data_IF_773346354637
#
_entry.id   IF_773346354637
#
_cell.length_a   1.000
_cell.length_b   1.000
_cell.length_c   1.000
_cell.angle_alpha   90.00
_cell.angle_beta   90.00
_cell.angle_gamma   90.00
#
_symmetry.space_group_name_H-M   'P 1'
#
loop_
_entity.id
_entity.type
_entity.pdbx_description
1 polymer ?
#
# COMPACT_ATOMS: atom_id res chain seq x y z
N UNK A 1 18.30 5.51 10.37
CA UNK A 1 19.14 4.89 9.89
C UNK A 1 19.24 4.78 8.33
N UNK A 2 19.90 4.30 7.46
CA UNK A 2 19.69 4.41 5.97
C UNK A 2 20.37 3.02 5.23
N UNK A 3 19.79 2.06 4.86
CA UNK A 3 19.72 0.79 4.34
C UNK A 3 20.64 1.20 3.23
N UNK A 4 20.90 0.00 1.96
CA UNK A 4 21.23 0.19 0.80
C UNK A 4 20.30 -0.28 0.32
N UNK A 5 20.04 -0.19 -0.93
CA UNK A 5 19.18 0.27 -2.03
C UNK A 5 19.19 -1.85 -2.43
N UNK A 6 17.84 -1.98 -1.93
CA UNK A 6 17.57 -3.19 -2.53
C UNK A 6 16.25 -3.59 -2.76
N UNK A 7 15.34 -4.57 -3.38
CA UNK A 7 13.85 -5.33 -3.62
C UNK A 7 13.69 -6.45 -2.29
N UNK A 8 12.34 -6.57 -3.17
CA UNK A 8 11.41 -7.70 -1.96
C UNK A 8 10.73 -7.62 -3.21
N UNK A 9 10.11 -9.92 -3.28
CA UNK A 9 9.07 -9.67 -3.65
C UNK A 9 7.77 -9.71 -3.14
N UNK A 10 7.19 -8.76 -2.61
CA UNK A 10 6.53 -8.32 -1.72
C UNK A 10 4.67 -9.44 -1.44
N UNK A 11 4.46 -9.51 -0.93
CA UNK A 11 3.10 -10.10 -0.72
C UNK A 11 1.65 -9.88 -0.15
N UNK A 12 0.71 -9.34 -0.49
CA UNK A 12 -0.16 -8.77 0.16
C UNK A 12 -1.07 -9.78 0.34
N UNK A 13 -1.46 -9.71 1.70
CA UNK A 13 -2.86 -10.44 2.61
C UNK A 13 -4.32 -9.79 2.67
N UNK A 14 -5.11 -9.92 2.58
CA UNK A 14 -6.51 -9.11 3.27
C UNK A 14 -7.21 -10.23 3.74
N UNK A 15 -7.34 -9.58 4.94
CA UNK A 15 -9.24 -10.41 6.06
C UNK A 15 -10.07 -9.12 5.82
N UNK A 16 -11.13 -9.28 5.02
CA UNK A 16 -12.26 -8.39 5.33
C UNK A 16 -13.57 -9.55 6.58
N UNK A 17 -13.83 -9.10 7.63
CA UNK A 17 -14.97 -9.33 8.18
C UNK A 17 -16.09 -8.72 8.51
N UNK A 18 -16.87 -9.06 8.63
CA UNK A 18 -18.17 -8.47 8.65
C UNK A 18 -19.72 -9.36 8.50
N UNK A 19 -20.93 -8.46 9.07
CA UNK A 19 -22.01 -9.37 8.27
C UNK A 19 -22.02 -9.60 6.60
N UNK A 20 -23.30 -10.90 6.83
CA UNK A 20 -23.33 -11.63 5.28
C UNK A 20 -24.81 -10.22 4.53
N UNK A 21 -24.26 -10.13 3.15
CA UNK A 21 -25.26 -9.47 2.58
C UNK A 21 -26.37 -10.45 2.15
N UNK A 22 -27.54 -10.04 1.18
CA UNK A 22 -28.48 -10.90 1.10
C UNK A 22 -27.99 -11.72 -0.02
N UNK A 23 -26.73 -12.12 -0.74
CA UNK A 23 -26.58 -13.41 -1.39
C UNK A 23 -25.62 -13.77 -0.36
N UNK A 24 -25.54 -13.61 1.11
CA UNK A 24 -24.75 -14.41 1.84
C UNK A 24 -23.55 -14.51 2.19
N UNK A 25 -22.67 -13.37 1.23
CA UNK A 25 -21.20 -12.52 1.26
C UNK A 25 -21.10 -11.50 2.04
N UNK A 26 -20.24 -11.98 2.81
CA UNK A 26 -19.28 -10.67 3.41
C UNK A 26 -19.01 -9.83 2.40
N UNK A 27 -18.37 -10.55 2.01
CA UNK A 27 -17.94 -9.57 0.46
C UNK A 27 -17.69 -10.28 -0.87
N UNK A 28 -18.23 -9.85 -2.09
CA UNK A 28 -17.54 -10.51 -3.35
C UNK A 28 -15.66 -10.89 -3.06
N UNK A 29 -15.14 -11.94 -3.40
CA UNK A 29 -13.93 -12.21 -3.19
C UNK A 29 -13.48 -11.65 -4.35
N UNK A 30 -14.26 -12.13 -5.89
CA UNK A 30 -13.64 -11.50 -7.24
C UNK A 30 -13.26 -9.95 -7.01
N UNK A 31 -14.43 -9.18 -6.48
CA UNK A 31 -14.00 -8.27 -6.64
C UNK A 31 -13.37 -7.65 -6.07
N UNK A 32 -12.90 -8.01 -4.55
CA UNK A 32 -11.72 -7.38 -3.88
C UNK A 32 -10.41 -7.54 -4.29
N UNK A 33 -10.03 -8.91 -4.42
CA UNK A 33 -9.23 -9.24 -5.05
C UNK A 33 -8.42 -8.75 -6.75
N UNK A 34 -9.33 -8.18 -7.52
CA UNK A 34 -9.31 -7.29 -8.57
C UNK A 34 -8.72 -6.13 -7.93
N UNK A 35 -9.19 -5.60 -7.14
CA UNK A 35 -9.33 -4.28 -6.72
C UNK A 35 -7.87 -4.09 -5.85
N UNK A 36 -7.80 -5.02 -5.10
CA UNK A 36 -6.31 -5.34 -4.74
C UNK A 36 -4.98 -5.33 -5.85
N UNK A 37 -5.37 -6.59 -6.36
CA UNK A 37 -4.55 -6.22 -7.46
C UNK A 37 -3.67 -5.28 -8.62
N UNK A 38 -5.18 -4.65 -8.84
CA UNK A 38 -4.78 -3.04 -9.51
C UNK A 38 -3.68 -2.35 -8.18
N UNK A 39 -4.37 -2.40 -7.04
CA UNK A 39 -3.27 -1.39 -6.60
C UNK A 39 -1.61 -1.69 -6.59
N UNK A 40 -1.86 -3.46 -6.21
CA UNK A 40 -0.39 -4.01 -6.60
C UNK A 40 -0.04 -3.93 -7.45
N UNK A 41 -0.71 -3.71 -9.17
CA UNK A 41 0.08 -3.65 -10.20
C UNK A 41 0.69 -2.01 -10.06
N UNK A 42 0.25 -1.07 -9.94
CA UNK A 42 1.19 0.54 -9.68
C UNK A 42 1.72 -0.25 -8.87
N UNK A 43 1.75 -0.67 -7.76
CA UNK A 43 3.25 -0.50 -7.26
C UNK A 43 4.86 -1.40 -7.80
N UNK A 44 3.95 -2.75 -8.58
CA UNK A 44 5.19 -3.32 -9.32
C UNK A 44 5.65 -3.11 -10.23
N UNK A 45 7.12 -3.11 -10.15
CA UNK A 45 8.32 -3.25 -10.96
C UNK A 45 8.83 -1.03 -10.64
N UNK A 46 8.37 -0.78 -9.37
CA UNK A 46 8.54 0.53 -9.70
C UNK A 46 9.71 0.34 -8.21
N UNK A 47 10.69 1.21 -7.83
CA UNK A 47 11.20 1.79 -6.49
C UNK A 47 10.37 2.96 -5.66
N UNK A 48 10.00 2.04 -4.29
CA UNK A 48 8.90 2.98 -3.80
C UNK A 48 9.39 4.05 -2.80
N UNK A 49 9.03 5.21 -3.19
CA UNK A 49 10.00 6.49 -2.76
C UNK A 49 8.46 7.46 -1.34
N UNK A 50 9.17 7.37 -0.26
CA UNK A 50 8.46 7.98 0.96
C UNK A 50 8.50 9.57 0.54
N UNK A 51 7.03 10.23 -0.36
CA UNK A 51 7.25 11.62 -0.71
C UNK A 51 7.12 12.60 0.72
N UNK A 52 6.72 12.22 1.74
CA UNK A 52 6.06 12.65 2.91
C UNK A 52 7.35 12.25 4.26
N UNK A 53 8.57 12.07 3.76
CA UNK A 53 9.76 11.84 4.18
C UNK A 53 10.59 12.74 4.99
N UNK A 54 10.76 13.05 6.43
CA UNK A 54 11.60 13.80 6.85
C UNK A 54 13.01 13.49 6.61
N UNK A 55 13.14 12.12 6.18
CA UNK A 55 14.78 12.06 6.16
C UNK A 55 15.36 11.68 4.49
N UNK A 56 14.46 11.34 3.95
CA UNK A 56 14.53 11.20 2.24
C UNK A 56 14.27 12.58 1.79
N UNK A 57 15.03 13.25 0.88
CA UNK A 57 14.97 14.35 -0.16
C UNK A 57 15.09 13.72 -1.15
N UNK A 58 13.95 14.10 -1.73
CA UNK A 58 13.24 13.84 -3.19
C UNK A 58 13.46 15.56 -4.19
N UNK A 59 14.48 15.08 -5.22
CA UNK A 59 14.22 16.60 -6.63
C UNK A 59 13.59 16.13 -7.68
N UNK A 60 13.22 16.30 -8.54
CA UNK A 60 12.82 16.33 -9.74
C UNK A 60 13.38 16.87 -10.78
N UNK A 61 14.12 16.47 -11.35
CA UNK A 61 14.88 17.21 -12.58
C UNK A 61 15.35 16.46 -13.70
N UNK A 62 14.66 16.65 -15.05
CA UNK A 62 15.00 16.50 -16.39
C UNK A 62 14.45 14.80 -16.43
N UNK A 63 13.37 14.54 -16.12
CA UNK A 63 12.34 13.16 -15.96
C UNK A 63 13.37 12.29 -14.93
N UNK A 64 14.29 12.97 -14.32
CA UNK A 64 15.41 12.05 -13.37
C UNK A 64 14.52 12.29 -11.82
N UNK A 65 14.72 11.24 -10.64
CA UNK A 65 14.40 11.55 -9.35
C UNK A 65 16.14 11.67 -8.58
N UNK A 66 16.42 12.70 -8.25
CA UNK A 66 17.73 13.08 -7.46
C UNK A 66 17.25 12.76 -5.46
N UNK A 67 17.50 11.56 -5.95
CA UNK A 67 17.08 11.00 -3.91
C UNK A 67 18.54 11.31 -3.11
N UNK A 68 18.03 11.65 -1.54
CA UNK A 68 19.34 11.69 -0.82
C UNK A 68 18.75 11.55 0.55
N UNK A 69 19.70 10.31 1.09
CA UNK A 69 19.55 10.04 2.63
C UNK A 69 20.77 9.47 3.33
N UNK A 70 20.77 10.36 4.61
CA UNK A 70 22.12 9.90 5.62
C UNK A 70 23.46 9.90 4.83
N UNK A 71 23.69 11.23 3.84
CA UNK A 71 24.52 11.08 3.16
C UNK A 71 24.69 10.19 1.68
N UNK A 72 24.06 9.27 1.67
CA UNK A 72 23.51 8.45 0.63
C UNK A 72 22.93 9.29 -0.66
N UNK A 73 23.06 8.94 -2.23
CA UNK A 73 22.39 9.63 -2.97
C UNK A 73 22.12 8.48 -4.35
N UNK A 74 20.94 8.84 -5.00
CA UNK A 74 20.70 7.86 -6.05
C UNK A 74 20.19 8.83 -7.24
N UNK A 75 20.30 8.56 -8.44
CA UNK A 75 19.44 8.93 -9.70
C UNK A 75 18.85 7.95 -10.55
N UNK A 76 17.82 8.13 -10.08
CA UNK A 76 16.96 7.20 -10.87
C UNK A 76 16.14 7.57 -11.60
N UNK A 77 15.49 6.94 -13.19
CA UNK A 77 14.27 7.57 -14.10
C UNK A 77 13.13 7.88 -13.45
N UNK A 78 12.39 8.65 -13.41
CA UNK A 78 11.29 8.75 -12.93
C UNK A 78 10.28 7.89 -13.05
N UNK A 79 10.04 7.42 -14.31
CA UNK A 79 9.19 6.49 -14.82
C UNK A 79 9.40 4.93 -13.78
N UNK A 80 10.44 5.08 -13.30
CA UNK A 80 10.92 3.58 -12.70
C UNK A 80 10.66 3.74 -10.82
N UNK A 81 10.12 5.23 -10.52
CA UNK A 81 9.34 5.16 -9.54
C UNK A 81 8.22 5.35 -9.13
N UNK A 82 7.79 5.28 -7.92
CA UNK A 82 6.72 5.62 -7.29
C UNK A 82 6.79 6.42 -5.78
N UNK A 83 6.20 7.13 -6.04
CA UNK A 83 6.15 8.19 -4.86
C UNK A 83 4.76 7.89 -3.87
N UNK A 84 4.81 7.54 -2.93
CA UNK A 84 3.83 7.37 -2.37
C UNK A 84 3.94 8.31 -0.65
N UNK A 85 2.44 8.98 -0.57
CA UNK A 85 2.38 9.51 0.41
C UNK A 85 2.65 9.21 1.91
N UNK A 86 3.83 9.07 1.95
CA UNK A 86 4.55 7.95 3.34
C UNK A 86 5.70 8.82 3.66
N UNK A 87 5.90 8.81 5.33
CA UNK A 87 7.08 9.06 5.78
C UNK A 87 8.25 8.08 5.39
N UNK A 88 7.68 6.92 5.56
CA UNK A 88 9.01 5.48 4.75
C UNK A 88 7.68 4.56 4.31
N UNK A 89 9.06 3.44 3.50
CA UNK A 89 8.17 2.41 2.49
C UNK A 89 8.28 0.58 3.81
N UNK A 90 8.03 1.12 4.78
CA UNK A 90 8.49 -0.48 5.57
C UNK A 90 6.76 -1.16 5.23
N UNK A 91 6.75 -1.86 5.35
CA UNK A 91 5.67 -3.39 5.10
C UNK A 91 4.09 -2.62 5.84
N UNK A 92 4.67 -2.14 7.16
CA UNK A 92 3.23 -1.23 7.59
C UNK A 92 2.84 -0.14 7.77
N UNK A 93 3.59 0.60 6.72
CA UNK A 93 3.31 1.69 5.77
C UNK A 93 2.63 1.61 4.62
N UNK A 94 2.91 0.26 3.61
CA UNK A 94 2.36 -0.36 2.57
C UNK A 94 1.62 -0.57 3.16
N UNK A 95 0.92 -1.67 3.73
CA UNK A 95 0.06 -2.85 4.62
C UNK A 95 -1.37 -1.24 4.55
N UNK A 96 -0.84 -0.27 5.53
CA UNK A 96 -1.64 1.19 5.29
C UNK A 96 -1.83 1.63 4.01
N UNK A 97 -1.05 2.29 3.34
CA UNK A 97 -1.34 1.93 2.01
C UNK A 97 -2.14 1.82 1.37
N UNK A 98 -1.94 0.38 0.97
CA UNK A 98 -2.63 -0.55 -0.01
C UNK A 98 -4.41 -0.60 0.85
N UNK A 99 -4.39 -0.17 2.29
CA UNK A 99 -5.61 -0.75 3.05
C UNK A 99 -6.37 0.62 2.92
N UNK A 100 -6.08 2.26 2.88
CA UNK A 100 -6.67 3.27 2.73
C UNK A 100 -7.32 3.01 1.15
N UNK A 101 -6.04 2.73 -0.05
CA UNK A 101 -6.40 2.58 -1.34
C UNK A 101 -8.16 1.45 -1.24
N UNK A 102 -7.75 0.25 -1.08
CA UNK A 102 -8.68 -0.81 -1.17
C UNK A 102 -10.00 -0.06 -0.88
N UNK A 103 -9.95 0.57 0.49
CA UNK A 103 -11.16 0.94 1.19
C UNK A 103 -11.68 2.14 0.44
N UNK A 104 -10.73 3.06 -0.45
CA UNK A 104 -11.91 3.92 -1.21
C UNK A 104 -12.51 3.48 -2.01
N UNK A 105 -11.51 2.51 -2.77
CA UNK A 105 -11.75 1.43 -4.53
C UNK A 105 -13.08 0.71 -3.69
N UNK A 106 -13.54 0.15 -2.64
CA UNK A 106 -14.69 0.00 -2.17
C UNK A 106 -15.82 -0.12 -1.90
N UNK A 107 -15.12 1.46 -1.59
CA UNK A 107 -16.87 2.69 -1.17
C UNK A 107 -16.83 2.92 -2.26
N UNK A 108 -16.27 3.26 -3.17
CA UNK A 108 -17.02 3.93 -4.28
C UNK A 108 -17.15 2.99 -5.31
N UNK A 109 -17.54 1.24 -5.37
CA UNK A 109 -18.02 0.54 -5.97
C UNK A 109 -19.08 0.03 -4.61
N UNK A 110 -19.77 0.62 -3.90
CA UNK A 110 -20.98 0.70 -2.92
C UNK A 110 -20.88 -0.67 -1.98
N UNK A 111 -19.25 -1.65 -1.75
CA UNK A 111 -18.87 -2.74 -1.54
C UNK A 111 -18.63 -2.43 0.17
N UNK A 112 -18.78 -1.65 0.41
CA UNK A 112 -17.87 -1.47 1.87
C UNK A 112 -18.36 -1.81 3.07
N UNK A 113 -20.24 -1.55 2.85
CA UNK A 113 -21.22 -0.95 3.64
C UNK A 113 -21.60 -2.83 4.78
N UNK A 114 -20.79 -3.92 4.00
CA UNK A 114 -20.84 -5.02 5.19
C UNK A 114 -19.71 -4.82 5.99
N UNK A 115 -18.68 -4.68 5.55
CA UNK A 115 -17.11 -4.67 6.41
C UNK A 115 -17.34 -3.84 7.22
N UNK A 116 -16.94 -4.32 8.62
CA UNK A 116 -16.96 -4.13 10.23
C UNK A 116 -15.28 -3.82 10.02
N UNK A 117 -14.73 -4.98 9.36
CA UNK A 117 -13.47 -5.02 9.92
C UNK A 117 -12.47 -5.17 8.73
N UNK A 118 -11.68 -4.15 8.15
CA UNK A 118 -10.44 -4.35 7.42
C UNK A 118 -8.84 -4.57 7.78
N UNK A 119 -8.58 -5.74 7.44
CA UNK A 119 -7.12 -5.70 7.58
C UNK A 119 -6.36 -6.25 6.35
N UNK A 120 -4.83 -5.12 6.24
CA UNK A 120 -4.18 -5.40 5.65
C UNK A 120 -2.83 -6.36 6.04
N UNK A 121 -2.07 -7.18 5.27
CA UNK A 121 -0.96 -7.42 6.05
C UNK A 121 -0.07 -7.73 4.80
N UNK A 122 1.21 -7.13 4.28
CA UNK A 122 2.82 -7.05 3.51
C UNK A 122 3.35 -7.77 3.47
N UNK A 123 4.06 -8.91 3.64
CA UNK A 123 5.31 -9.39 3.81
C UNK A 123 6.70 -8.96 2.55
N UNK A 124 7.55 -8.45 3.44
CA UNK A 124 8.79 -7.94 2.94
C UNK A 124 9.52 -9.09 2.85
N UNK A 125 10.04 -10.04 3.99
CA UNK A 125 10.94 -11.45 3.57
C UNK A 125 10.39 -12.57 4.64
N UNK A 126 10.51 -14.09 4.42
CA UNK A 126 10.86 -14.92 5.00
C UNK A 126 9.18 -14.80 6.26
N UNK A 127 8.39 -14.78 6.09
CA UNK A 127 7.12 -14.57 7.35
C UNK A 127 7.10 -13.32 8.20
N UNK A 128 8.08 -12.34 7.73
CA UNK A 128 8.02 -11.15 8.17
C UNK A 128 6.88 -9.72 7.91
N UNK A 129 5.79 -9.79 8.50
CA UNK A 129 4.81 -9.25 7.83
C UNK A 129 4.51 -7.56 8.47
N UNK A 130 4.31 -6.89 7.77
CA UNK A 130 3.86 -5.48 8.59
C UNK A 130 2.54 -5.48 8.64
N UNK A 131 1.49 -5.05 9.39
CA UNK A 131 -0.39 -5.32 9.23
C UNK A 131 -0.43 -3.88 9.69
N UNK A 132 -2.09 -3.75 8.93
CA UNK A 132 -2.42 -2.58 9.21
C UNK A 132 -3.81 -2.88 8.93
N UNK A 133 -4.56 -2.18 9.96
CA UNK A 133 -6.06 -2.97 10.56
C UNK A 133 -7.11 -1.35 10.81
N UNK A 134 -8.02 -1.78 10.20
CA UNK A 134 -9.33 -0.68 10.26
C UNK A 134 -10.32 -1.23 10.85
N UNK A 135 -10.87 -0.81 11.98
CA UNK A 135 -12.69 -0.93 12.39
C UNK A 135 -12.73 -0.17 11.31
N UNK A 136 -14.26 -0.60 10.96
CA UNK A 136 -15.24 0.56 9.88
C UNK A 136 -16.32 0.43 10.79
N UNK A 137 -16.66 1.83 11.18
CA UNK A 137 -17.90 2.15 12.09
C UNK A 137 -18.75 2.65 11.38
N UNK A 138 -19.47 1.41 10.70
CA UNK A 138 -21.09 2.03 10.26
C UNK A 138 -21.97 3.18 10.70
N UNK A 139 -21.26 4.38 10.72
CA UNK A 139 -21.77 5.96 11.60
C UNK A 139 -23.12 6.18 10.85
N UNK A 140 -23.94 5.96 11.93
CA UNK A 140 -25.59 6.80 11.45
C UNK A 140 -26.12 6.94 10.37
#
# INVERSE_FOLDING_TARGET
>A
SCENLHGHNFHVRINAQGDNDADSLVIDFVLISRLAAGICADLNDKVLLPANSDAVKIEQRDQLLHISSYGKQFVLPEHNCCLLPLGNTTAEMLAWYIGERLLESLQQQGAAANIGELEIAVEEADRQWGVCRRVLTHGD
#
